data_IF_323994650780
#
_entry.id   IF_323994650780
#
_cell.length_a   1.000
_cell.length_b   1.000
_cell.length_c   1.000
_cell.angle_alpha   90.00
_cell.angle_beta   90.00
_cell.angle_gamma   90.00
#
_symmetry.space_group_name_H-M   'P 1'
#
loop_
_entity.id
_entity.type
_entity.pdbx_description
1 polymer ?
#
# COMPACT_ATOMS: atom_id res chain seq x y z
N UNK A 1 -14.17 21.67 -8.62
CA UNK A 1 -13.24 21.24 -9.46
C UNK A 1 -11.64 21.56 -9.25
N UNK A 2 -10.60 20.47 -9.75
CA UNK A 2 -9.32 21.12 -9.15
C UNK A 2 -8.88 21.66 -10.68
N UNK A 3 -7.46 22.97 -10.53
CA UNK A 3 -6.86 23.10 -11.63
C UNK A 3 -6.19 21.78 -12.34
N UNK A 4 -6.27 21.94 -13.28
CA UNK A 4 -5.20 20.86 -14.24
C UNK A 4 -3.55 20.54 -13.06
N UNK A 5 -3.61 19.58 -13.51
CA UNK A 5 -2.02 19.36 -12.39
C UNK A 5 -0.70 19.51 -13.28
N UNK A 6 0.51 20.05 -12.41
CA UNK A 6 1.53 20.06 -13.18
C UNK A 6 2.29 18.78 -13.09
N UNK A 7 2.87 18.75 -14.18
CA UNK A 7 2.95 17.08 -15.39
C UNK A 7 4.09 17.13 -15.03
N UNK A 8 4.98 16.49 -14.68
CA UNK A 8 6.50 15.56 -14.21
C UNK A 8 6.59 14.38 -14.95
N UNK A 9 7.49 14.46 -16.01
CA UNK A 9 7.99 12.65 -16.04
C UNK A 9 9.23 12.30 -15.17
N UNK A 10 9.02 11.06 -14.75
CA UNK A 10 9.98 10.32 -14.32
C UNK A 10 10.77 9.59 -14.86
N UNK A 11 10.59 8.59 -16.25
CA UNK A 11 10.92 8.17 -17.34
C UNK A 11 10.09 7.25 -18.23
N UNK A 12 10.55 6.52 -18.97
CA UNK A 12 9.96 5.58 -19.75
C UNK A 12 9.25 4.67 -18.84
N UNK A 13 8.11 4.07 -19.13
CA UNK A 13 7.64 3.15 -18.60
C UNK A 13 7.87 1.67 -19.47
N UNK A 14 8.30 0.45 -18.89
CA UNK A 14 8.58 -0.92 -19.80
C UNK A 14 7.47 -1.47 -20.28
N UNK A 15 6.79 -0.61 -21.20
CA UNK A 15 5.41 -1.29 -22.22
C UNK A 15 5.15 -1.92 -22.80
N UNK A 16 6.63 -2.90 -22.63
CA UNK A 16 7.00 -3.92 -23.98
C UNK A 16 6.50 -5.07 -22.80
N UNK A 17 6.62 -5.49 -21.39
CA UNK A 17 6.56 -6.15 -20.88
C UNK A 17 4.91 -7.10 -20.90
N UNK A 18 4.50 -7.71 -20.48
CA UNK A 18 3.17 -8.27 -20.32
C UNK A 18 2.73 -7.83 -19.14
N UNK A 19 3.45 -8.11 -18.20
CA UNK A 19 3.11 -7.72 -16.57
C UNK A 19 3.51 -5.99 -16.42
N UNK A 20 2.50 -5.47 -16.07
CA UNK A 20 2.84 -3.89 -15.18
C UNK A 20 3.86 -4.15 -13.79
N UNK A 21 4.96 -3.44 -13.94
CA UNK A 21 5.80 -3.62 -12.70
C UNK A 21 5.79 -2.16 -11.85
N UNK A 22 5.67 -1.18 -12.60
CA UNK A 22 5.38 0.37 -12.00
C UNK A 22 3.69 0.63 -11.74
N UNK A 23 3.41 1.44 -10.39
CA UNK A 23 1.72 1.66 -10.79
C UNK A 23 1.23 0.53 -10.50
N UNK A 24 1.44 -0.13 -9.01
CA UNK A 24 0.52 -1.62 -8.98
C UNK A 24 -0.14 -0.82 -7.41
N UNK A 25 -1.21 -1.15 -6.70
CA UNK A 25 -1.65 -0.63 -5.51
C UNK A 25 -1.24 -1.47 -4.21
N UNK A 26 -0.17 -2.36 -4.70
CA UNK A 26 0.44 -2.74 -3.49
C UNK A 26 2.03 -2.85 -4.14
N UNK A 27 2.22 -1.70 -4.40
CA UNK A 27 3.52 -1.21 -4.73
C UNK A 27 3.82 0.41 -3.34
N UNK A 28 4.04 -0.48 -2.21
CA UNK A 28 3.38 0.97 -1.02
C UNK A 28 4.85 0.79 -0.26
N UNK A 29 5.56 2.10 -0.42
CA UNK A 29 5.25 3.25 -1.43
C UNK A 29 5.83 3.49 -2.57
N UNK A 30 5.80 3.75 -3.42
CA UNK A 30 6.72 4.24 -5.11
C UNK A 30 6.68 5.74 -5.13
N UNK A 31 6.28 6.83 -3.89
CA UNK A 31 6.42 7.85 -4.09
C UNK A 31 6.46 8.31 -2.58
N UNK A 32 7.55 9.01 -1.98
CA UNK A 32 7.18 9.96 -1.02
C UNK A 32 7.89 11.20 -0.98
N UNK A 33 7.58 11.97 -0.09
CA UNK A 33 7.68 13.48 0.14
C UNK A 33 8.50 13.20 1.85
N UNK A 34 9.68 13.37 1.64
CA UNK A 34 11.07 14.31 3.01
C UNK A 34 11.41 14.96 2.70
N UNK A 35 11.42 15.76 4.14
CA UNK A 35 12.14 16.67 4.21
C UNK A 35 12.23 18.17 3.50
N UNK A 36 11.29 18.25 2.35
CA UNK A 36 11.02 19.27 1.16
C UNK A 36 11.83 18.60 -0.15
N UNK A 37 12.17 17.41 -0.33
CA UNK A 37 12.76 16.65 -1.14
C UNK A 37 11.63 15.62 -1.41
N UNK A 38 11.29 15.04 -2.83
CA UNK A 38 10.23 13.89 -3.07
C UNK A 38 11.18 13.12 -3.91
N UNK A 39 10.98 11.53 -3.54
CA UNK A 39 11.37 10.65 -3.53
C UNK A 39 10.41 9.45 -4.73
N UNK A 40 11.12 9.23 -5.88
CA UNK A 40 10.31 7.76 -6.82
C UNK A 40 10.87 6.76 -6.69
N UNK A 41 10.51 5.41 -6.74
CA UNK A 41 10.65 4.50 -7.11
C UNK A 41 10.23 3.32 -7.98
N UNK A 42 10.74 3.41 -8.94
CA UNK A 42 10.05 2.49 -10.28
C UNK A 42 11.60 1.08 -10.67
N UNK A 43 10.70 0.78 -12.03
CA UNK A 43 11.32 -0.05 -12.94
C UNK A 43 11.53 0.58 -14.13
N UNK A 44 12.90 0.93 -14.76
CA UNK A 44 13.58 1.24 -16.33
C UNK A 44 14.45 0.22 -16.43
N UNK A 45 15.28 0.59 -17.91
CA UNK A 45 16.22 0.01 -18.43
C UNK A 45 17.30 0.99 -18.50
N UNK A 46 18.19 0.49 -18.34
CA UNK A 46 19.71 1.40 -18.05
C UNK A 46 19.54 3.01 -18.50
N UNK A 47 18.93 2.99 -19.39
CA UNK A 47 18.63 4.44 -19.72
C UNK A 47 18.40 4.82 -21.42
N UNK A 48 18.46 6.27 -22.00
CA UNK A 48 18.43 6.23 -23.31
C UNK A 48 19.40 5.44 -24.38
N UNK A 49 18.55 4.79 -25.13
CA UNK A 49 20.12 3.86 -26.19
C UNK A 49 20.27 2.87 -25.93
N UNK A 50 19.78 1.99 -24.36
CA UNK A 50 20.04 0.80 -23.83
C UNK A 50 18.99 -0.06 -24.42
N UNK A 51 19.35 -1.30 -24.67
CA UNK A 51 18.25 -2.55 -24.66
C UNK A 51 16.84 -2.11 -23.92
N UNK A 52 15.66 -2.78 -24.32
CA UNK A 52 14.39 -2.53 -23.35
C UNK A 52 14.75 -3.40 -22.21
N UNK A 53 15.98 -4.42 -21.97
CA UNK A 53 15.67 -5.79 -21.00
C UNK A 53 17.35 -5.63 -20.87
N UNK A 54 17.64 -6.19 -19.29
CA UNK A 54 17.05 -5.44 -18.70
C UNK A 54 16.70 -4.83 -17.50
N UNK A 55 15.22 -5.00 -17.26
CA UNK A 55 14.57 -3.82 -16.28
C UNK A 55 15.68 -3.75 -14.87
N UNK A 56 16.06 -2.10 -14.61
CA UNK A 56 16.52 -2.24 -12.93
C UNK A 56 15.76 -1.38 -12.14
N UNK A 57 16.16 -0.99 -10.74
CA UNK A 57 15.35 -0.75 -10.27
C UNK A 57 15.95 0.92 -10.12
N UNK A 58 15.32 2.24 -10.30
CA UNK A 58 15.86 3.72 -10.72
C UNK A 58 15.01 4.20 -9.32
N UNK A 59 16.18 4.99 -8.92
CA UNK A 59 15.79 5.76 -7.76
C UNK A 59 16.03 7.30 -7.96
N UNK A 60 14.54 7.89 -7.70
CA UNK A 60 14.57 9.34 -8.68
C UNK A 60 14.50 10.17 -7.26
N UNK A 61 15.06 11.41 -7.26
CA UNK A 61 14.95 12.47 -6.37
C UNK A 61 14.45 14.09 -6.76
N UNK A 62 13.55 14.95 -6.60
CA UNK A 62 13.22 15.88 -6.86
C UNK A 62 13.56 16.71 -5.41
N UNK A 63 13.84 17.83 -5.91
CA UNK A 63 13.68 19.55 -4.67
C UNK A 63 12.43 19.82 -5.03
N UNK A 64 11.36 19.94 -3.97
CA UNK A 64 10.19 20.71 -3.77
C UNK A 64 10.53 22.10 -3.87
N UNK A 65 9.10 22.92 -4.71
CA UNK A 65 8.00 22.22 -5.07
C UNK A 65 7.99 22.08 -6.86
N UNK A 66 9.46 22.55 -7.27
CA UNK A 66 9.65 22.80 -8.94
C UNK A 66 11.07 22.09 -9.19
N UNK A 67 12.06 21.13 -8.61
CA UNK A 67 13.32 21.06 -8.86
C UNK A 67 12.71 19.87 -9.99
N UNK A 68 13.71 19.70 -10.95
CA UNK A 68 14.37 18.61 -11.88
C UNK A 68 14.40 16.95 -11.22
N UNK A 69 13.50 15.61 -11.94
CA UNK A 69 13.71 14.76 -11.62
C UNK A 69 15.56 14.47 -11.60
N UNK A 70 16.36 14.09 -10.66
CA UNK A 70 17.69 13.39 -10.38
C UNK A 70 17.87 11.53 -10.23
N UNK A 71 17.86 11.04 -11.30
CA UNK A 71 17.79 9.50 -11.18
C UNK A 71 19.28 8.78 -11.00
N UNK A 72 19.38 7.87 -9.82
CA UNK A 72 19.97 6.91 -10.20
C UNK A 72 19.22 5.63 -10.86
N UNK A 73 20.63 4.57 -11.21
CA UNK A 73 20.05 3.32 -11.54
C UNK A 73 20.86 2.44 -11.03
N UNK A 74 20.49 1.60 -10.05
CA UNK A 74 20.95 0.07 -9.59
C UNK A 74 21.34 -0.66 -10.56
N UNK A 75 22.04 -0.53 -11.35
CA UNK A 75 22.55 -1.31 -12.49
C UNK A 75 23.13 -3.58 -12.06
N UNK A 76 23.45 -2.99 -11.05
CA UNK A 76 23.98 -4.30 -10.58
C UNK A 76 22.76 -5.84 -9.64
N UNK A 77 21.70 -5.02 -10.40
CA UNK A 77 20.47 -6.20 -9.63
C UNK A 77 19.36 -6.39 -11.14
N UNK A 78 19.93 -7.26 -12.15
CA UNK A 78 18.67 -7.07 -13.19
C UNK A 78 17.03 -7.92 -12.72
N UNK A 79 16.21 -7.29 -12.76
CA UNK A 79 15.01 -7.98 -12.80
C UNK A 79 14.90 -9.24 -13.45
N UNK A 80 13.96 -10.01 -13.00
CA UNK A 80 14.12 -11.75 -12.96
C UNK A 80 13.04 -12.36 -13.91
N UNK A 81 11.77 -11.55 -13.42
CA UNK A 81 10.57 -12.28 -13.67
C UNK A 81 9.54 -11.12 -14.91
N UNK A 82 9.03 -11.40 -15.82
CA UNK A 82 8.01 -11.03 -16.17
C UNK A 82 6.76 -11.00 -15.30
N UNK A 83 6.82 -10.61 -13.94
CA UNK A 83 5.43 -10.86 -13.19
C UNK A 83 5.07 -10.09 -12.35
N UNK A 84 3.77 -9.21 -12.44
CA UNK A 84 2.88 -8.06 -11.46
C UNK A 84 3.60 -8.08 -10.71
N UNK A 85 3.53 -8.91 -9.60
CA UNK A 85 3.64 -9.16 -7.90
C UNK A 85 5.39 -8.24 -7.43
N UNK A 86 6.05 -8.70 -8.73
CA UNK A 86 7.73 -8.14 -8.49
C UNK A 86 7.96 -6.71 -8.48
N UNK A 87 7.05 -6.04 -8.20
CA UNK A 87 7.03 -4.21 -8.01
C UNK A 87 8.96 -4.31 -6.78
N UNK A 88 8.63 -2.70 -6.72
CA UNK A 88 9.66 -1.80 -6.05
C UNK A 88 9.01 -0.67 -4.96
N UNK A 89 9.26 -0.87 -3.82
CA UNK A 89 8.95 -0.39 -2.68
C UNK A 89 10.06 0.55 -1.88
N UNK A 90 9.47 1.51 -1.28
CA UNK A 90 10.41 2.71 -0.99
C UNK A 90 10.19 3.38 0.30
N UNK A 91 11.02 2.79 1.44
CA UNK A 91 10.48 3.82 2.60
C UNK A 91 11.62 4.77 3.15
N UNK A 92 11.21 5.50 3.89
CA UNK A 92 12.63 6.58 4.53
C UNK A 92 12.21 6.96 5.94
N UNK A 93 13.35 6.21 6.72
CA UNK A 93 13.57 6.58 7.92
C UNK A 93 13.45 7.90 8.65
N UNK A 94 12.29 8.31 9.26
CA UNK A 94 12.25 9.89 9.83
C UNK A 94 13.25 10.13 10.77
N UNK A 95 13.59 9.40 11.63
CA UNK A 95 14.62 9.47 12.85
C UNK A 95 16.06 9.39 12.19
N UNK A 96 16.91 8.92 10.64
CA UNK A 96 18.08 9.05 10.48
C UNK A 96 18.37 9.24 9.50
N UNK A 97 17.17 9.38 8.59
CA UNK A 97 17.19 9.70 6.86
C UNK A 97 17.50 9.06 6.26
N UNK A 98 17.40 7.74 6.67
CA UNK A 98 17.84 6.22 5.74
C UNK A 98 17.03 5.94 4.52
N UNK A 99 17.30 5.58 3.05
CA UNK A 99 16.10 5.13 2.54
C UNK A 99 16.32 3.95 2.16
N UNK A 100 15.12 3.24 2.14
CA UNK A 100 14.66 1.53 2.19
C UNK A 100 14.35 1.53 0.74
N UNK A 101 15.00 0.19 0.28
CA UNK A 101 14.18 -0.50 -0.99
C UNK A 101 14.35 -1.66 -0.87
N UNK A 102 12.96 -2.40 -1.23
CA UNK A 102 12.63 -3.75 -1.16
C UNK A 102 12.40 -4.15 -2.91
N UNK A 103 11.71 -5.33 -3.59
CA UNK A 103 12.18 -5.24 -4.59
C UNK A 103 11.89 -6.71 -5.08
N UNK A 104 11.20 -6.83 -6.15
CA UNK A 104 11.03 -8.60 -6.94
C UNK A 104 11.20 -9.42 -6.76
N UNK A 105 9.82 -9.64 -5.89
CA UNK A 105 9.34 -10.52 -5.04
C UNK A 105 8.18 -11.30 -5.35
N UNK A 106 7.83 -12.56 -5.49
CA UNK A 106 6.62 -13.40 -5.64
C UNK A 106 6.89 -14.62 -5.17
N UNK A 107 7.09 -14.68 -3.22
CA UNK A 107 7.46 -15.86 -3.09
C UNK A 107 8.74 -16.16 -3.19
N UNK A 108 9.63 -15.13 -3.09
CA UNK A 108 11.22 -15.26 -3.08
C UNK A 108 12.05 -14.92 -1.69
N UNK A 109 13.30 -15.33 -1.91
CA UNK A 109 14.36 -14.97 -0.76
C UNK A 109 14.03 -13.19 -1.10
N UNK A 110 14.38 -12.23 0.32
CA UNK A 110 14.77 -10.43 0.30
C UNK A 110 15.69 -10.47 -0.30
N UNK A 111 15.47 -9.14 -1.04
CA UNK A 111 15.89 -8.24 -1.58
C UNK A 111 15.75 -7.08 -1.62
N UNK A 112 16.73 -6.75 -0.82
CA UNK A 112 17.01 -5.75 0.34
C UNK A 112 17.78 -4.69 0.03
N UNK A 113 17.65 -3.04 -0.12
CA UNK A 113 19.08 -2.37 0.22
C UNK A 113 18.39 -0.76 0.99
N UNK A 114 19.48 -0.29 2.07
CA UNK A 114 19.31 0.93 2.38
C UNK A 114 20.36 2.05 1.89
N UNK A 115 20.10 3.18 1.73
CA UNK A 115 20.99 4.22 2.08
C UNK A 115 22.17 4.09 3.03
N UNK A 116 23.52 4.75 3.23
CA UNK A 116 23.85 5.12 4.69
C UNK A 116 23.13 6.41 5.11
N UNK A 117 23.27 6.65 6.27
CA UNK A 117 22.09 7.55 7.04
C UNK A 117 22.76 9.37 6.66
N UNK A 118 21.57 9.67 7.12
CA UNK A 118 21.56 11.36 6.47
C UNK A 118 20.87 11.59 5.41
N UNK A 119 21.11 10.56 4.64
CA UNK A 119 20.73 11.12 2.49
C UNK A 119 19.50 11.76 2.21
N UNK A 120 18.22 11.61 3.12
CA UNK A 120 17.52 12.11 2.99
C UNK A 120 17.02 13.49 3.91
N UNK A 121 17.39 13.67 5.10
CA UNK A 121 17.88 14.37 5.89
C UNK A 121 18.57 15.55 5.29
N UNK A 122 19.34 15.10 4.80
CA UNK A 122 20.83 15.96 4.07
C UNK A 122 20.95 16.32 2.46
N UNK A 123 20.31 16.40 1.65
CA UNK A 123 20.00 15.39 0.80
C UNK A 123 21.27 16.17 -0.70
N UNK A 124 21.14 17.20 -0.17
CA UNK A 124 21.71 18.41 -1.16
C UNK A 124 23.57 18.49 -0.35
N UNK A 125 24.18 17.53 0.68
CA UNK A 125 25.54 16.81 0.99
C UNK A 125 25.80 16.23 0.27
N UNK A 126 25.15 14.99 0.00
CA UNK A 126 25.27 13.93 -1.06
C UNK A 126 25.17 13.77 -2.28
N UNK A 127 26.43 13.21 -3.14
CA UNK A 127 26.42 12.87 -4.57
C UNK A 127 25.16 12.12 -4.57
N UNK A 128 24.29 12.16 -5.25
CA UNK A 128 23.38 11.21 -5.64
C UNK A 128 23.75 10.02 -6.68
N UNK A 129 24.51 9.12 -6.08
CA UNK A 129 24.49 7.51 -6.78
C UNK A 129 24.43 6.67 -6.16
N UNK A 130 24.40 5.33 -6.64
CA UNK A 130 24.11 4.07 -6.15
C UNK A 130 25.33 3.77 -5.08
N UNK A 131 26.33 4.23 -5.30
CA UNK A 131 27.70 4.16 -4.07
C UNK A 131 27.10 4.79 -2.77
N UNK A 132 25.59 5.41 -2.33
CA UNK A 132 25.60 5.36 -0.90
C UNK A 132 24.30 4.52 -0.72
N UNK A 133 24.07 3.40 -1.42
CA UNK A 133 23.49 2.30 -0.38
C UNK A 133 24.12 0.64 -0.88
N UNK A 134 24.02 -0.29 -0.22
CA UNK A 134 24.65 -1.43 -0.23
C UNK A 134 24.10 -1.79 -1.06
N UNK A 135 25.07 -3.25 -1.67
CA UNK A 135 24.22 -4.43 -2.34
C UNK A 135 22.99 -4.46 -2.52
N UNK A 136 22.62 -5.63 -3.05
CA UNK A 136 21.10 -6.29 -2.74
C UNK A 136 21.92 -7.21 -1.53
N UNK A 137 20.91 -6.72 -0.44
CA UNK A 137 20.95 -7.72 0.71
C UNK A 137 19.55 -8.90 1.15
N UNK A 138 19.72 -10.27 0.96
CA UNK A 138 19.03 -11.18 1.43
C UNK A 138 18.77 -11.47 3.00
N UNK A 139 18.94 -10.00 3.75
CA UNK A 139 18.69 -9.88 5.30
C UNK A 139 18.07 -8.51 5.32
N UNK A 140 17.36 -8.15 6.60
CA UNK A 140 17.33 -6.47 7.42
C UNK A 140 18.54 -6.86 8.33
N UNK A 141 18.74 -5.90 8.25
CA UNK A 141 20.16 -5.55 8.98
C UNK A 141 20.24 -5.51 10.49
N UNK A 142 20.81 -6.21 11.06
CA UNK A 142 20.03 -6.01 12.97
C UNK A 142 19.63 -8.23 12.77
N UNK A 143 19.36 -8.85 11.92
CA UNK A 143 18.69 -9.74 12.06
C UNK A 143 19.95 -10.62 11.45
N UNK A 144 20.01 -12.30 12.19
CA UNK A 144 20.54 -12.63 10.84
C UNK A 144 20.29 -13.27 10.19
N UNK A 145 21.05 -13.76 8.81
CA UNK A 145 20.95 -13.82 7.22
C UNK A 145 19.67 -15.47 7.47
N UNK A 146 20.23 -16.35 8.42
CA UNK A 146 19.25 -17.26 8.28
C UNK A 146 17.99 -17.24 9.12
N UNK A 147 17.24 -15.53 9.73
CA UNK A 147 16.22 -15.79 9.82
C UNK A 147 15.22 -16.15 8.41
N UNK A 148 14.52 -17.09 9.07
CA UNK A 148 13.64 -18.29 8.38
C UNK A 148 13.03 -17.59 7.32
N UNK A 149 12.28 -16.14 7.70
CA UNK A 149 11.33 -15.16 6.69
C UNK A 149 11.28 -14.69 6.01
N UNK A 150 12.77 -14.90 6.09
CA UNK A 150 13.72 -13.91 4.14
C UNK A 150 13.77 -14.92 3.05
N UNK A 151 13.06 -16.17 3.37
CA UNK A 151 13.31 -17.23 2.12
C UNK A 151 12.31 -17.10 1.12
N UNK A 152 11.01 -16.35 2.04
CA UNK A 152 9.74 -16.82 0.97
C UNK A 152 8.68 -15.43 1.35
N UNK A 153 9.50 -14.44 0.40
CA UNK A 153 8.55 -12.57 0.89
C UNK A 153 7.86 -12.58 -0.48
N UNK A 154 7.31 -12.10 -0.26
CA UNK A 154 5.96 -11.41 -0.95
C UNK A 154 5.35 -9.78 -0.48
N UNK A 155 5.41 -8.74 -1.30
CA UNK A 155 4.51 -7.61 -0.84
C UNK A 155 5.37 -6.50 0.49
N UNK A 156 6.89 -6.94 0.12
CA UNK A 156 7.37 -5.80 1.07
C UNK A 156 6.62 -4.18 1.36
N UNK A 157 6.28 -3.50 2.48
CA UNK A 157 5.87 -2.93 2.95
C UNK A 157 6.76 -1.85 3.58
N UNK A 158 6.83 -0.39 3.60
CA UNK A 158 7.81 0.29 4.45
C UNK A 158 6.61 1.47 4.88
N UNK A 159 6.88 2.34 6.19
CA UNK A 159 6.02 3.30 6.82
C UNK A 159 6.58 3.67 7.97
N UNK A 160 6.26 5.06 8.02
CA UNK A 160 7.18 6.12 9.29
C UNK A 160 6.49 5.38 10.13
N UNK A 161 6.75 5.52 11.66
CA UNK A 161 6.05 5.06 12.69
C UNK A 161 6.92 6.38 13.51
N UNK A 162 6.00 7.29 13.91
CA UNK A 162 6.42 8.29 14.32
C UNK A 162 8.02 9.04 13.77
N UNK A 163 8.96 10.00 14.81
CA UNK A 163 9.61 10.68 14.09
C UNK A 163 11.09 9.67 14.24
N UNK A 164 11.57 8.63 15.12
CA UNK A 164 12.08 7.93 15.09
C UNK A 164 12.31 6.81 14.10
N UNK A 165 11.49 5.92 14.26
CA UNK A 165 11.26 4.42 13.43
C UNK A 165 10.36 4.58 12.31
N UNK A 166 10.80 3.24 11.82
CA UNK A 166 10.15 3.17 10.96
C UNK A 166 9.58 1.54 10.65
N UNK A 167 8.70 0.97 10.21
CA UNK A 167 7.93 -0.81 10.28
C UNK A 167 8.57 -0.82 8.61
N UNK A 168 8.37 -2.17 8.98
CA UNK A 168 8.53 -2.89 7.52
C UNK A 168 7.96 -4.18 7.69
N UNK A 169 6.75 -4.61 7.10
CA UNK A 169 5.44 -5.73 6.86
C UNK A 169 6.26 -6.50 5.81
N UNK A 170 5.75 -7.63 5.44
CA UNK A 170 6.26 -8.37 4.20
C UNK A 170 5.39 -9.56 4.34
N UNK A 171 4.35 -9.83 3.57
CA UNK A 171 4.17 -11.29 3.87
C UNK A 171 4.79 -12.55 3.05
N UNK A 172 4.16 -13.66 3.96
CA UNK A 172 4.79 -15.48 3.51
C UNK A 172 3.86 -15.90 2.94
N UNK A 173 4.52 -17.38 2.62
CA UNK A 173 3.75 -18.40 2.02
C UNK A 173 2.72 -17.98 0.60
N UNK A 174 2.16 -18.71 0.49
CA UNK A 174 0.84 -18.35 -1.24
C UNK A 174 -0.13 -18.14 -1.11
N UNK A 175 -1.20 -17.92 -1.81
CA UNK A 175 -2.39 -17.32 -2.01
C UNK A 175 -3.35 -18.61 -1.27
N UNK A 176 -4.13 -17.97 -0.06
CA UNK A 176 -4.74 -18.86 1.10
C UNK A 176 -3.64 -19.39 1.88
N UNK A 177 -2.56 -19.24 2.11
CA UNK A 177 -1.81 -20.03 2.84
C UNK A 177 -0.51 -19.23 3.33
N UNK A 178 -0.40 -17.74 3.74
CA UNK A 178 0.63 -16.83 4.29
C UNK A 178 -0.05 -16.12 5.37
N UNK A 179 0.66 -15.37 5.61
CA UNK A 179 0.96 -14.54 6.98
C UNK A 179 0.87 -13.12 6.85
N UNK A 180 1.20 -12.38 7.34
CA UNK A 180 2.16 -10.72 7.88
C UNK A 180 2.45 -10.75 8.70
N UNK A 181 4.19 -10.08 8.37
CA UNK A 181 5.35 -9.99 9.21
C UNK A 181 5.56 -8.87 9.67
N UNK A 182 5.86 -8.50 10.86
CA UNK A 182 6.50 -7.01 11.37
C UNK A 182 7.82 -7.12 11.87
N UNK A 183 8.46 -6.05 11.11
CA UNK A 183 9.85 -5.45 11.71
C UNK A 183 10.11 -4.28 11.88
N UNK A 184 10.40 -3.77 13.18
CA UNK A 184 10.91 -2.07 13.07
C UNK A 184 12.23 -2.13 12.98
N UNK A 185 12.10 -0.86 12.26
CA UNK A 185 13.79 -0.17 12.23
C UNK A 185 14.34 0.96 13.28
N UNK A 186 14.97 0.98 13.83
CA UNK A 186 15.09 1.60 14.96
C UNK A 186 16.28 2.96 14.88
N UNK A 187 16.08 3.71 13.61
CA UNK A 187 16.80 4.76 13.06
C UNK A 187 17.24 5.97 14.12
N UNK A 188 16.43 6.49 15.01
CA UNK A 188 16.76 7.29 15.84
C UNK A 188 17.57 6.76 16.88
N UNK A 189 17.98 5.45 16.99
CA UNK A 189 18.81 4.56 17.99
C UNK A 189 20.10 3.91 17.25
N UNK A 190 19.73 2.58 17.13
CA UNK A 190 20.93 1.60 16.68
C UNK A 190 20.65 1.36 14.80
N UNK A 191 19.76 1.93 14.61
CA UNK A 191 19.89 1.58 12.70
C UNK A 191 19.71 0.63 12.60
N UNK A 192 19.30 -0.38 12.81
CA UNK A 192 18.96 -1.82 12.61
C UNK A 192 17.67 -1.88 12.88
N UNK A 193 16.86 -3.30 12.20
CA UNK A 193 15.72 -3.66 12.81
C UNK A 193 15.71 -4.77 13.67
N UNK A 194 14.81 -5.45 14.23
CA UNK A 194 14.66 -5.65 15.04
C UNK A 194 12.81 -6.93 14.36
N UNK A 195 12.76 -7.83 14.95
CA UNK A 195 11.40 -8.90 14.45
C UNK A 195 10.24 -8.37 15.39
N UNK A 196 9.17 -7.86 15.36
CA UNK A 196 8.12 -7.66 16.47
C UNK A 196 7.24 -8.58 16.28
N UNK A 197 6.81 -9.24 15.17
CA UNK A 197 6.15 -10.43 15.62
C UNK A 197 5.40 -10.83 14.22
N UNK A 198 4.93 -11.89 13.99
CA UNK A 198 3.70 -12.08 13.04
C UNK A 198 2.38 -11.75 13.34
N UNK A 199 1.90 -10.38 13.60
CA UNK A 199 0.72 -9.77 13.56
C UNK A 199 -0.76 -10.15 13.16
N UNK A 200 -0.55 -11.04 11.60
CA UNK A 200 -1.80 -11.44 10.77
C UNK A 200 -1.36 -12.78 10.67
N UNK A 201 -2.45 -13.79 11.52
CA UNK A 201 -1.88 -15.23 10.60
C UNK A 201 -3.44 -15.42 10.19
N UNK A 202 -3.44 -16.85 8.99
CA UNK A 202 -4.69 -17.26 8.31
C UNK A 202 -4.39 -18.89 8.36
N UNK A 203 -5.81 -18.93 9.28
CA UNK A 203 -6.10 -20.41 9.01
C UNK A 203 -6.36 -20.92 8.17
N UNK A 204 -5.98 -21.62 7.02
CA UNK A 204 -7.15 -22.26 5.47
C UNK A 204 -7.19 -21.08 4.71
N UNK A 205 -6.57 -19.67 5.55
CA UNK A 205 -6.67 -18.49 4.43
C UNK A 205 -5.22 -17.88 4.55
N UNK A 206 -5.71 -16.86 3.60
CA UNK A 206 -4.63 -15.31 4.02
C UNK A 206 -5.20 -14.50 4.33
N UNK A 207 -4.98 -13.43 5.38
CA UNK A 207 -5.27 -11.91 5.15
C UNK A 207 -4.39 -11.32 4.25
N UNK A 208 -4.81 -10.23 3.27
CA UNK A 208 -4.66 -9.25 2.75
C UNK A 208 -4.96 -8.00 2.81
N UNK A 209 -3.42 -7.20 3.71
CA UNK A 209 -3.50 -5.95 4.02
C UNK A 209 -4.22 -5.01 3.19
N UNK A 210 -4.89 -3.89 3.13
CA UNK A 210 -5.25 -2.99 2.33
C UNK A 210 -4.30 -1.76 2.91
N UNK A 211 -3.73 -1.92 4.18
CA UNK A 211 -2.84 -0.43 4.29
C UNK A 211 -2.29 -0.62 6.37
N UNK A 212 -1.40 -0.62 6.38
CA UNK A 212 -0.75 -0.48 7.84
C UNK A 212 -0.44 1.30 8.11
N UNK A 213 -1.14 1.98 8.82
CA UNK A 213 -1.01 3.37 9.02
C UNK A 213 -0.72 3.29 10.15
N UNK A 214 0.41 4.59 10.48
CA UNK A 214 0.57 5.23 11.89
C UNK A 214 0.19 6.59 12.06
N UNK A 215 -0.83 6.71 13.33
CA UNK A 215 -0.71 7.81 13.54
C UNK A 215 -1.33 7.98 14.60
N UNK A 216 -0.15 9.42 15.27
CA UNK A 216 -0.42 9.27 16.65
C UNK A 216 -0.28 8.32 18.10
N UNK A 217 0.38 7.88 17.49
CA UNK A 217 0.81 6.65 18.45
C UNK A 217 1.06 5.58 17.94
N UNK A 218 -0.73 5.20 17.24
CA UNK A 218 -1.47 4.11 16.97
C UNK A 218 -0.81 3.37 15.41
N UNK A 219 -0.62 2.41 15.49
CA UNK A 219 -0.83 1.66 14.15
C UNK A 219 -2.32 1.13 13.89
N UNK A 220 -2.68 1.58 12.79
CA UNK A 220 -4.29 0.75 12.27
C UNK A 220 -3.77 0.09 11.06
N UNK A 221 -4.50 -0.86 11.20
CA UNK A 221 -4.28 -2.13 9.81
C UNK A 221 -5.81 -2.72 9.82
N UNK A 222 -6.12 -2.91 8.40
CA UNK A 222 -7.15 -3.04 7.78
C UNK A 222 -6.78 -4.29 6.59
N UNK A 223 -7.86 -5.75 6.69
CA UNK A 223 -7.36 -6.77 5.98
C UNK A 223 -9.01 -7.11 5.06
N UNK A 224 -8.68 -8.17 4.10
CA UNK A 224 -9.64 -8.93 3.77
C UNK A 224 -8.60 -10.47 4.48
N UNK A 225 -9.88 -11.57 4.45
CA UNK A 225 -9.25 -12.89 4.42
C UNK A 225 -9.89 -13.38 3.27
N UNK A 226 -8.53 -13.88 2.65
CA UNK A 226 -9.03 -14.74 1.17
C UNK A 226 -8.77 -16.34 1.87
N UNK A 227 -9.61 -17.12 1.39
CA UNK A 227 -10.25 -18.66 2.20
C UNK A 227 -9.08 -19.68 0.99
N UNK A 228 -9.06 -20.82 1.89
CA UNK A 228 -8.24 -21.60 1.03
C UNK A 228 -9.18 -22.23 0.01
N UNK A 229 -8.77 -23.08 -1.03
CA UNK A 229 -9.05 -23.67 -1.87
C UNK A 229 -8.16 -24.69 -2.41
N UNK A 230 -8.70 -26.36 -1.60
CA UNK A 230 -7.48 -27.04 -2.08
C UNK A 230 -7.24 -27.54 -3.76
N UNK A 231 -6.09 -27.62 -4.40
CA UNK A 231 -5.57 -27.97 -5.28
C UNK A 231 -4.84 -29.19 -5.45
N UNK A 232 -4.58 -30.07 -6.68
CA UNK A 232 -3.89 -31.02 -6.71
C UNK A 232 -2.00 -30.24 -7.08
N UNK A 233 -0.92 -30.33 -6.08
CA UNK A 233 0.17 -29.79 -6.15
C UNK A 233 -0.25 -28.57 -5.06
N UNK A 234 -1.19 -28.21 -4.30
CA UNK A 234 -0.82 -26.97 -3.90
C UNK A 234 0.43 -27.29 -2.49
N UNK A 235 0.73 -28.46 -1.85
CA UNK A 235 2.11 -28.66 -0.71
C UNK A 235 3.57 -29.16 -1.53
N UNK A 236 3.79 -28.59 -3.02
CA UNK A 236 4.53 -28.70 -3.49
C UNK A 236 5.51 -27.66 -3.37
N UNK A 237 6.53 -27.57 -2.82
CA UNK A 237 7.19 -26.22 -2.82
C UNK A 237 7.50 -25.67 -4.53
N UNK A 238 7.51 -26.85 -5.30
CA UNK A 238 7.84 -26.38 -6.75
C UNK A 238 6.57 -25.91 -7.92
N UNK A 239 5.34 -26.40 -7.15
CA UNK A 239 4.33 -25.45 -8.04
C UNK A 239 4.13 -23.98 -8.12
N UNK A 240 3.93 -23.69 -9.45
CA UNK A 240 3.55 -22.02 -9.35
C UNK A 240 2.33 -21.97 -9.62
N UNK A 241 1.44 -22.56 -9.45
CA UNK A 241 0.05 -22.57 -10.12
C UNK A 241 -0.69 -21.33 -9.10
N UNK A 242 0.06 -21.39 -7.61
CA UNK A 242 -0.72 -20.44 -6.39
C UNK A 242 -0.09 -18.78 -7.32
N UNK A 243 1.02 -18.69 -7.88
CA UNK A 243 1.72 -17.34 -8.55
C UNK A 243 0.08 -17.10 -9.52
N UNK A 244 -0.60 -17.87 -10.22
CA UNK A 244 -0.97 -17.01 -10.85
C UNK A 244 -2.68 -16.37 -10.77
N UNK A 245 -2.70 -15.30 -11.31
CA UNK A 245 -3.82 -14.36 -10.62
C UNK A 245 -5.44 -14.95 -11.12
N UNK A 246 -5.45 -16.10 -11.57
CA UNK A 246 -6.74 -17.24 -12.25
C UNK A 246 -6.54 -18.11 -11.16
N UNK A 247 -5.93 -18.56 -10.56
CA UNK A 247 -5.43 -19.84 -9.80
C UNK A 247 -6.78 -20.16 -8.56
N UNK A 248 -6.75 -21.53 -8.28
CA UNK A 248 -7.92 -22.05 -7.53
C UNK A 248 -8.45 -20.78 -6.29
N UNK A 249 -6.77 -20.65 -5.90
CA UNK A 249 -7.13 -19.03 -4.68
C UNK A 249 -7.22 -17.61 -4.90
N UNK A 250 -8.07 -17.29 -6.03
CA UNK A 250 -8.37 -16.62 -6.66
C UNK A 250 -8.96 -15.38 -5.87
N UNK A 251 -9.37 -14.10 -6.19
CA UNK A 251 -10.07 -12.95 -5.50
C UNK A 251 -11.84 -13.31 -5.53
N UNK A 252 -12.03 -14.15 -5.83
CA UNK A 252 -12.95 -14.70 -5.87
C UNK A 252 -13.75 -15.27 -3.98
N UNK A 253 -12.68 -15.88 -3.80
CA UNK A 253 -12.43 -16.29 -2.06
C UNK A 253 -12.20 -15.27 -1.12
N UNK A 254 -12.06 -13.95 -1.59
CA UNK A 254 -12.31 -13.13 -0.27
C UNK A 254 -13.58 -12.76 0.28
N UNK A 255 -13.46 -12.53 1.32
CA UNK A 255 -14.52 -12.05 1.99
C UNK A 255 -14.10 -11.30 3.49
N UNK A 256 -15.05 -10.94 4.13
CA UNK A 256 -14.70 -9.84 5.06
C UNK A 256 -13.91 -8.83 5.11
N UNK A 257 -14.22 -7.51 5.88
CA UNK A 257 -13.12 -6.68 5.99
C UNK A 257 -12.94 -6.89 7.39
N UNK A 258 -12.31 -6.91 7.75
CA UNK A 258 -11.52 -6.90 8.97
C UNK A 258 -10.35 -5.51 9.38
N UNK A 259 -10.36 -5.05 10.85
CA UNK A 259 -10.20 -4.27 11.65
C UNK A 259 -8.87 -4.09 12.82
N UNK A 260 -8.39 -4.08 12.77
CA UNK A 260 -7.17 -3.94 14.46
C UNK A 260 -6.29 -2.58 14.46
N UNK A 261 -5.93 -2.54 15.67
CA UNK A 261 -5.02 -1.94 16.06
C UNK A 261 -4.14 -1.87 17.11
N UNK A 262 -3.17 -1.33 17.24
CA UNK A 262 -1.99 -1.52 18.49
C UNK A 262 -1.74 0.21 18.54
N UNK A 263 -1.10 0.05 20.03
CA UNK A 263 -0.49 1.39 20.50
C UNK A 263 1.18 1.26 21.30
N UNK A 264 1.42 -0.01 21.29
CA UNK A 264 2.63 0.49 21.35
C UNK A 264 3.60 -0.30 20.48
N UNK A 265 3.88 0.12 18.95
CA UNK A 265 4.73 -0.17 17.67
C UNK A 265 4.29 -1.36 17.28
N UNK A 266 2.75 -2.24 17.82
CA UNK A 266 2.51 -2.68 17.31
C UNK A 266 2.98 -4.41 17.79
N UNK A 267 3.02 -4.39 18.98
CA UNK A 267 3.61 -5.60 20.08
C UNK A 267 2.30 -6.41 20.49
N UNK A 268 1.14 -5.20 20.89
CA UNK A 268 -0.13 -5.46 21.46
C UNK A 268 -0.86 -4.95 20.19
N UNK A 269 -1.78 -6.16 19.75
CA UNK A 269 -3.06 -6.10 19.31
C UNK A 269 -4.31 -5.67 19.57
N UNK A 270 -5.03 -4.50 19.40
CA UNK A 270 -6.50 -4.41 19.87
C UNK A 270 -7.76 -4.61 18.71
N UNK A 271 -8.92 -5.28 18.93
CA UNK A 271 -9.72 -4.92 18.29
C UNK A 271 -10.99 -3.75 18.13
N UNK A 272 -11.27 -3.29 17.25
CA UNK A 272 -12.63 -2.43 17.00
C UNK A 272 -12.96 -2.09 18.21
N UNK A 273 -13.17 -2.57 19.67
CA UNK A 273 -13.89 -2.35 20.75
C UNK A 273 -12.39 -1.58 21.78
N UNK A 274 -11.41 -2.07 21.32
CA UNK A 274 -10.06 -1.86 22.37
C UNK A 274 -9.75 -3.24 23.51
N UNK A 275 -10.56 -4.03 23.00
CA UNK A 275 -10.26 -5.25 23.70
C UNK A 275 -8.76 -6.26 23.33
N UNK A 276 -7.50 -6.48 23.73
CA UNK A 276 -6.37 -6.90 23.66
C UNK A 276 -6.80 -8.47 22.29
N UNK A 277 -5.93 -8.96 21.82
CA UNK A 277 -6.60 -9.85 20.91
C UNK A 277 -5.25 -10.04 19.96
N UNK A 278 -4.22 -9.95 20.66
CA UNK A 278 -3.07 -10.57 20.77
C UNK A 278 -1.79 -9.86 21.16
N UNK A 279 -0.93 -10.54 22.07
CA UNK A 279 0.72 -10.07 21.86
C UNK A 279 1.89 -10.56 21.84
N UNK A 280 2.18 -10.17 20.84
CA UNK A 280 3.48 -10.33 20.47
C UNK A 280 4.24 -10.90 21.13
N UNK A 281 4.69 -10.17 22.31
CA UNK A 281 6.14 -10.29 23.13
C UNK A 281 5.60 -11.75 24.53
N UNK A 282 4.48 -11.87 24.76
CA UNK A 282 5.08 -12.30 26.07
C UNK A 282 4.38 -13.88 25.65
N UNK A 283 3.10 -14.26 24.82
CA UNK A 283 2.61 -15.78 24.53
C UNK A 283 3.18 -16.13 22.25
N UNK A 284 3.78 -14.84 22.18
CA UNK A 284 3.93 -15.43 20.40
C UNK A 284 2.43 -15.39 19.59
N UNK A 285 1.77 -14.29 20.33
CA UNK A 285 -0.11 -14.63 19.80
C UNK A 285 0.02 -13.96 18.51
N UNK A 286 -1.22 -13.86 17.91
CA UNK A 286 -1.38 -13.61 16.55
C UNK A 286 -3.22 -12.98 16.62
N UNK A 287 -3.04 -12.43 15.62
CA UNK A 287 -4.63 -12.26 15.31
C UNK A 287 -4.78 -12.82 13.83
N UNK A 288 -5.98 -13.82 14.36
CA UNK A 288 -6.31 -14.88 13.08
C UNK A 288 -7.99 -15.34 13.21
N UNK A 289 -8.06 -16.05 11.93
CA UNK A 289 -9.59 -16.30 11.53
C UNK A 289 -10.91 -16.03 12.93
N UNK A 290 -10.31 -16.97 13.90
CA UNK A 290 -11.51 -16.79 15.38
C UNK A 290 -10.90 -15.54 15.98
N UNK A 291 -10.07 -14.57 15.79
CA UNK A 291 -10.02 -13.28 16.77
C UNK A 291 -11.24 -12.83 16.63
N UNK A 292 -11.97 -11.99 18.09
CA UNK A 292 -12.70 -11.94 18.52
C UNK A 292 -12.76 -9.99 18.06
N UNK A 293 -14.32 -9.66 17.20
CA UNK A 293 -14.35 -8.41 16.97
C UNK A 293 -13.36 -7.96 16.44
N UNK A 294 -12.77 -8.71 14.92
CA UNK A 294 -12.08 -8.25 13.88
C UNK A 294 -13.15 -7.57 12.88
N UNK A 295 -13.68 -8.40 12.91
CA UNK A 295 -14.50 -8.17 11.52
C UNK A 295 -16.00 -7.08 11.48
N UNK A 296 -15.36 -6.24 10.61
CA UNK A 296 -15.48 -4.46 11.09
C UNK A 296 -17.15 -4.79 9.73
N UNK A 297 -17.53 -5.62 8.71
CA UNK A 297 -17.56 -5.85 7.91
C UNK A 297 -17.71 -7.46 7.27
N UNK A 298 -19.41 -8.17 7.82
CA UNK A 298 -19.30 -9.50 7.21
C UNK A 298 -19.54 -9.83 5.24
N UNK A 299 -18.61 -10.40 4.63
CA UNK A 299 -18.82 -9.56 3.07
C UNK A 299 -18.64 -11.22 2.82
N UNK A 300 -19.69 -11.85 2.23
CA UNK A 300 -19.16 -13.33 1.69
C UNK A 300 -18.30 -13.38 0.51
N UNK A 301 -18.06 -14.47 0.40
CA UNK A 301 -17.16 -14.88 -0.95
C UNK A 301 -17.87 -14.94 -2.01
N UNK A 302 -17.37 -14.41 -3.33
CA UNK A 302 -18.06 -14.55 -4.67
C UNK A 302 -19.01 -12.95 -4.83
N UNK A 303 -19.02 -12.13 -3.18
CA UNK A 303 -19.87 -10.52 -3.49
C UNK A 303 -18.81 -9.50 -4.23
N UNK A 304 -17.62 -10.12 -5.38
CA UNK A 304 -16.69 -9.36 -5.84
C UNK A 304 -15.59 -8.46 -5.42
N UNK A 305 -15.67 -8.87 -4.05
CA UNK A 305 -14.41 -7.68 -2.64
C UNK A 305 -13.12 -8.09 -3.33
N UNK A 306 -12.31 -6.85 -3.30
CA UNK A 306 -10.70 -6.83 -4.08
C UNK A 306 -9.69 -7.29 -2.34
N UNK A 307 -8.61 -7.67 -2.80
CA UNK A 307 -7.45 -7.36 -1.55
C UNK A 307 -6.21 -6.74 -2.31
N UNK A 308 -5.72 -5.77 -1.14
CA UNK A 308 -4.82 -4.88 -1.52
C UNK A 308 -5.27 -3.66 -2.00
N UNK A 309 -6.67 -3.42 -1.53
CA UNK A 309 -7.23 -1.78 -2.23
C UNK A 309 -6.46 -0.80 -1.78
N UNK A 310 -7.36 0.17 -0.84
CA UNK A 310 -6.63 1.16 0.06
C UNK A 310 -7.26 0.94 1.41
N UNK A 311 -6.29 1.71 2.24
CA UNK A 311 -6.56 2.33 3.33
C UNK A 311 -5.93 3.97 3.44
N UNK A 312 -6.57 4.90 4.49
CA UNK A 312 -5.90 5.90 4.81
C UNK A 312 -6.75 6.11 6.25
N UNK A 313 -5.95 6.29 7.42
CA UNK A 313 -6.31 7.34 8.70
C UNK A 313 -5.97 8.64 8.36
N UNK A 314 -7.40 9.53 8.99
CA UNK A 314 -7.60 10.80 8.99
C UNK A 314 -6.37 11.57 10.38
N UNK A 315 -6.07 12.71 10.41
CA UNK A 315 -5.82 13.37 11.76
C UNK A 315 -6.45 12.87 12.80
N UNK A 316 -7.59 12.46 13.31
CA UNK A 316 -8.53 12.56 14.37
C UNK A 316 -8.45 11.07 14.60
N UNK A 317 -7.52 9.96 13.41
CA UNK A 317 -7.54 8.56 13.82
C UNK A 317 -8.80 7.99 13.35
N UNK A 318 -9.74 8.36 12.57
CA UNK A 318 -10.76 7.72 11.68
C UNK A 318 -10.11 7.00 10.45
N UNK A 319 -10.70 5.92 10.61
CA UNK A 319 -10.15 5.11 9.26
C UNK A 319 -10.81 4.88 7.91
N UNK A 320 -10.50 5.10 7.32
CA UNK A 320 -11.22 5.15 5.91
C UNK A 320 -10.78 3.92 5.04
N UNK A 321 -11.25 3.04 4.56
CA UNK A 321 -10.99 1.88 3.61
C UNK A 321 -11.68 2.02 2.17
N UNK A 322 -11.20 2.04 0.92
CA UNK A 322 -11.75 1.90 -0.15
C UNK A 322 -11.42 0.62 -0.44
N UNK A 323 -12.89 -0.15 -0.94
CA UNK A 323 -13.17 -1.52 -1.17
C UNK A 323 -13.96 -1.41 -2.33
N UNK A 324 -14.44 -2.59 -2.65
CA UNK A 324 -15.51 -2.94 -3.95
C UNK A 324 -16.69 -4.18 -3.52
N UNK A 325 -17.56 -3.87 -3.77
CA UNK A 325 -18.81 -5.51 -3.36
C UNK A 325 -20.01 -4.99 -4.33
N UNK A 326 -20.64 -5.98 -4.52
CA UNK A 326 -22.16 -6.69 -5.16
C UNK A 326 -22.93 -6.56 -4.46
N UNK A 327 -22.87 -6.19 -2.86
CA UNK A 327 -23.93 -6.01 -2.05
C UNK A 327 -24.85 -5.57 -2.22
N UNK A 328 -25.18 -4.42 -2.81
CA UNK A 328 -26.03 -3.07 -3.16
C UNK A 328 -27.08 -3.41 -4.54
N UNK A 329 -27.91 -4.55 -4.64
CA UNK A 329 -28.62 -4.81 -5.26
C UNK A 329 -28.12 -5.62 -6.53
N UNK A 330 -26.94 -6.33 -6.63
CA UNK A 330 -26.06 -6.68 -7.43
C UNK A 330 -24.86 -6.43 -8.14
N UNK A 331 -25.23 -4.68 -7.53
CA UNK A 331 -24.31 -3.78 -8.37
C UNK A 331 -22.54 -4.12 -8.21
N UNK A 332 -22.06 -4.01 -8.97
CA UNK A 332 -20.00 -3.84 -8.21
C UNK A 332 -20.06 -2.27 -8.33
N UNK A 333 -19.80 -2.27 -7.05
CA UNK A 333 -19.32 -0.62 -7.33
C UNK A 333 -18.29 -0.50 -5.60
N UNK A 334 -17.60 0.62 -6.22
CA UNK A 334 -17.01 1.50 -5.39
C UNK A 334 -17.67 1.59 -4.50
N UNK A 335 -16.56 1.11 -3.17
CA UNK A 335 -17.15 1.37 -1.87
C UNK A 335 -16.05 1.86 -0.93
N UNK A 336 -16.55 3.10 -0.11
CA UNK A 336 -15.84 3.62 1.33
C UNK A 336 -16.79 2.91 2.44
N UNK A 337 -15.95 2.76 3.32
CA UNK A 337 -16.51 2.30 4.73
C UNK A 337 -15.53 2.79 5.37
N UNK A 338 -15.90 3.68 6.37
CA UNK A 338 -15.05 4.47 7.32
C UNK A 338 -15.48 4.26 8.83
N UNK A 339 -14.50 3.90 9.75
CA UNK A 339 -14.88 4.23 10.95
C UNK A 339 -14.68 5.74 11.67
N UNK A 340 -15.29 5.97 12.36
CA UNK A 340 -15.35 6.92 13.60
C UNK A 340 -14.29 6.90 14.41
N UNK A 341 -13.76 7.89 14.53
CA UNK A 341 -12.55 8.05 15.71
C UNK A 341 -13.58 7.48 16.91
N UNK A 342 -12.32 7.54 18.16
CA UNK A 342 -13.01 6.74 19.35
C UNK A 342 -13.61 7.63 20.26
N UNK A 343 -14.88 7.47 20.58
CA UNK A 343 -15.56 8.99 21.54
C UNK A 343 -16.59 9.21 20.79
N UNK A 344 -16.44 10.01 19.44
CA UNK A 344 -17.36 10.26 18.49
C UNK A 344 -18.49 9.58 18.22
N UNK A 345 -19.48 9.11 18.87
CA UNK A 345 -20.68 8.59 17.94
C UNK A 345 -20.74 8.82 16.53
N UNK A 346 -20.98 8.06 15.50
CA UNK A 346 -21.68 8.56 14.51
C UNK A 346 -22.85 8.88 14.27
N UNK A 347 -22.98 10.69 14.64
CA UNK A 347 -24.17 11.06 14.91
C UNK A 347 -25.59 11.00 14.04
N UNK A 348 -25.30 10.02 12.70
CA UNK A 348 -26.04 9.97 11.86
C UNK A 348 -25.79 9.05 10.80
N UNK A 349 -26.84 7.77 10.66
CA UNK A 349 -26.96 6.83 9.77
C UNK A 349 -28.86 5.68 10.06
N UNK A 350 -29.46 6.45 9.45
CA UNK A 350 -30.59 6.16 8.87
C UNK A 350 -30.23 4.45 8.68
N UNK A 351 -30.23 3.56 9.72
CA UNK A 351 -30.79 2.34 9.69
C UNK A 351 -31.53 1.66 11.28
N UNK A 352 -32.76 2.15 11.22
CA UNK A 352 -33.38 1.89 12.61
C UNK A 352 -34.10 0.57 12.42
N UNK A 353 -33.04 0.01 12.46
CA UNK A 353 -34.05 -1.56 13.37
C UNK A 353 -32.82 -2.72 13.62
N UNK A 354 -31.51 -3.06 12.76
CA UNK A 354 -30.81 -3.83 13.17
C UNK A 354 -29.35 -3.30 14.47
N UNK A 355 -29.16 -2.03 14.62
CA UNK A 355 -28.37 -1.39 15.34
C UNK A 355 -28.43 -1.46 16.74
N UNK A 356 -29.48 -1.65 17.41
CA UNK A 356 -30.00 -0.95 18.17
C UNK A 356 -29.57 -2.85 19.55
N UNK A 357 -29.38 -3.66 19.12
CA UNK A 357 -28.94 -4.79 19.43
C UNK A 357 -27.33 -5.51 18.25
N UNK A 358 -26.59 -4.65 17.85
CA UNK A 358 -25.17 -4.72 16.97
C UNK A 358 -24.46 -4.62 18.65
N UNK A 359 -23.24 -5.26 18.69
CA UNK A 359 -22.04 -5.16 19.22
C UNK A 359 -21.97 -3.46 19.28
N UNK A 360 -21.17 -2.76 20.35
CA UNK A 360 -21.24 -1.41 20.20
C UNK A 360 -20.08 -0.91 19.91
N UNK A 361 -19.22 -1.81 19.28
CA UNK A 361 -17.94 -1.66 17.90
C UNK A 361 -18.46 -1.43 16.81
N UNK A 362 -19.30 -2.25 16.25
CA UNK A 362 -20.06 -1.82 14.83
C UNK A 362 -20.47 -0.77 14.95
N UNK A 363 -21.03 0.03 15.87
CA UNK A 363 -21.68 1.31 15.46
C UNK A 363 -20.81 2.20 15.22
N UNK A 364 -19.52 2.49 15.30
CA UNK A 364 -18.35 3.23 14.58
C UNK A 364 -17.87 3.98 13.03
N UNK A 365 -18.72 2.03 12.69
CA UNK A 365 -18.78 1.67 11.19
C UNK A 365 -19.51 2.39 10.42
N UNK A 366 -19.38 2.65 9.30
CA UNK A 366 -20.26 2.83 8.09
C UNK A 366 -19.79 2.45 6.73
N UNK A 367 -20.63 2.15 5.88
CA UNK A 367 -20.01 1.81 4.32
C UNK A 367 -21.01 2.93 2.84
N UNK A 368 -20.61 3.01 2.36
CA UNK A 368 -21.47 3.71 1.73
C UNK A 368 -20.93 3.41 -0.28
N UNK A 369 -22.11 2.95 -1.17
CA UNK A 369 -21.93 2.88 -2.50
C UNK A 369 -21.41 4.16 -3.33
N UNK A 370 -19.95 4.39 -3.73
CA UNK A 370 -19.63 5.53 -4.47
C UNK A 370 -20.15 5.43 -6.20
N UNK A 371 -19.64 4.88 -6.66
CA UNK A 371 -20.15 4.87 -8.53
C UNK A 371 -19.80 2.93 -8.50
N UNK A 372 -20.27 2.69 -10.05
CA UNK A 372 -20.06 1.16 -10.41
C UNK A 372 -18.07 1.38 -10.68
N UNK A 373 -17.70 0.37 -10.73
CA UNK A 373 -16.81 -0.41 -11.03
C UNK A 373 -16.55 -0.77 -12.67
N UNK A 374 -15.63 -0.85 -13.59
CA UNK A 374 -15.67 -1.56 -15.30
C UNK A 374 -14.36 -2.49 -14.80
N UNK A 375 -13.84 -2.53 -13.94
CA UNK A 375 -13.14 -4.11 -13.61
C UNK A 375 -11.89 -4.55 -12.46
N UNK A 376 -10.79 -5.12 -12.83
CA UNK A 376 -9.71 -5.34 -11.94
C UNK A 376 -9.15 -4.10 -11.28
N UNK A 377 -8.77 -3.16 -11.65
CA UNK A 377 -7.77 -1.99 -11.42
C UNK A 377 -8.31 -1.65 -10.01
N UNK A 378 -7.00 -1.36 -9.05
CA UNK A 378 -6.66 -1.15 -7.72
C UNK A 378 -6.74 0.56 -7.62
N UNK A 379 -7.98 1.26 -6.86
CA UNK A 379 -7.94 2.81 -6.08
C UNK A 379 -6.98 3.16 -5.22
N UNK A 380 -6.75 3.99 -5.24
CA UNK A 380 -5.99 4.65 -3.56
C UNK A 380 -6.91 5.76 -2.95
N UNK A 381 -6.57 5.93 -1.50
CA UNK A 381 -7.20 6.87 -0.61
C UNK A 381 -6.00 7.96 -0.37
N UNK A 382 -6.45 9.21 -0.25
CA UNK A 382 -5.77 10.17 1.03
C UNK A 382 -5.77 10.93 1.48
N UNK A 383 -5.73 11.80 2.41
CA UNK A 383 -6.41 12.36 3.46
C UNK A 383 -5.52 13.83 3.80
N UNK A 384 -5.75 15.04 2.70
CA UNK A 384 -5.57 16.32 2.85
C UNK A 384 -4.75 16.62 4.18
N UNK A 385 -3.96 17.83 3.94
CA UNK A 385 -3.83 18.49 5.47
C UNK A 385 -5.05 18.98 6.54
N UNK A 386 -5.99 19.53 5.35
CA UNK A 386 -7.14 19.73 5.91
C UNK A 386 -8.41 18.61 6.57
N UNK A 387 -8.06 17.72 6.01
CA UNK A 387 -8.80 16.53 6.72
C UNK A 387 -9.62 15.58 5.31
N UNK A 388 -9.41 16.37 4.79
CA UNK A 388 -10.57 15.85 3.48
C UNK A 388 -9.96 14.87 2.48
N UNK A 389 -11.05 14.08 2.33
CA UNK A 389 -10.44 12.58 1.50
C UNK A 389 -10.42 12.88 0.10
N UNK A 390 -9.66 12.09 -0.44
CA UNK A 390 -9.70 12.27 -1.97
C UNK A 390 -9.71 10.81 -2.02
N UNK A 391 -10.04 9.78 -3.31
CA UNK A 391 -10.60 8.68 -4.15
C UNK A 391 -10.00 8.85 -5.01
N UNK A 392 -8.86 8.13 -5.48
CA UNK A 392 -8.24 8.36 -6.62
C UNK A 392 -8.18 6.87 -7.56
N UNK A 393 -9.57 7.09 -8.40
CA UNK A 393 -9.90 5.85 -9.18
C UNK A 393 -9.46 5.56 -10.82
N UNK A 394 -9.23 4.54 -10.91
CA UNK A 394 -8.84 4.04 -12.20
C UNK A 394 -10.31 3.84 -12.67
N UNK A 395 -10.23 3.53 -14.17
CA UNK A 395 -11.06 2.59 -15.09
C UNK A 395 -9.91 1.52 -15.09
N UNK A 396 -10.71 0.49 -15.36
CA UNK A 396 -9.78 -0.88 -16.63
C UNK A 396 -10.26 -1.03 -18.00
N UNK A 397 -11.37 -0.49 -18.41
CA UNK A 397 -11.24 -0.35 -20.07
C UNK A 397 -11.42 1.01 -20.52
N UNK A 398 -11.04 1.97 -19.89
CA UNK A 398 -10.71 2.82 -20.81
C UNK A 398 -8.81 3.76 -20.08
N UNK A 399 -8.64 4.64 -20.60
CA UNK A 399 -7.33 4.48 -20.14
C UNK A 399 -7.30 6.22 -19.65
N UNK A 400 -8.39 6.23 -18.14
CA UNK A 400 -8.89 7.36 -17.42
C UNK A 400 -8.81 7.29 -16.01
N UNK A 401 -8.47 8.29 -15.15
CA UNK A 401 -8.44 8.33 -13.65
C UNK A 401 -9.86 9.57 -13.59
N UNK A 402 -9.94 9.08 -12.27
CA UNK A 402 -11.02 10.22 -11.55
C UNK A 402 -10.75 10.59 -10.52
N UNK A 403 -10.48 11.56 -10.27
CA UNK A 403 -10.29 12.19 -8.62
C UNK A 403 -11.62 12.55 -7.71
N UNK A 404 -12.34 11.71 -6.65
CA UNK A 404 -13.30 12.45 -5.81
C UNK A 404 -12.82 12.87 -4.52
N UNK A 405 -13.41 13.58 -4.24
CA UNK A 405 -13.55 13.99 -3.00
C UNK A 405 -14.67 14.11 -1.57
N UNK A 406 -14.55 13.72 -0.50
CA UNK A 406 -15.09 13.96 0.46
C UNK A 406 -14.52 14.83 1.74
N UNK A 407 -15.65 15.97 1.85
CA UNK A 407 -15.28 16.61 3.09
C UNK A 407 -15.55 16.14 4.69
N UNK A 408 -14.13 16.27 5.03
CA UNK A 408 -14.56 15.80 6.72
C UNK A 408 -15.67 16.46 7.45
N UNK A 409 -15.70 18.10 6.57
CA UNK A 409 -17.38 18.85 7.59
C UNK A 409 -18.31 18.02 7.14
N UNK A 410 -18.69 17.22 6.21
CA UNK A 410 -19.84 16.34 5.79
C UNK A 410 -19.87 15.40 6.42
N UNK A 411 -18.67 15.18 7.38
CA UNK A 411 -18.70 13.84 7.92
C UNK A 411 -18.31 12.73 6.68
N UNK A 412 -17.11 12.84 5.67
CA UNK A 412 -17.33 11.58 4.47
C UNK A 412 -18.47 11.82 3.92
N UNK A 413 -19.73 12.09 4.02
CA UNK A 413 -21.17 11.37 3.50
C UNK A 413 -21.50 12.05 2.04
N UNK A 414 -20.49 12.56 1.27
CA UNK A 414 -21.35 13.13 0.31
C UNK A 414 -19.77 12.71 -1.44
N UNK A 415 -19.54 12.34 -2.32
CA UNK A 415 -18.35 12.32 -3.21
C UNK A 415 -18.66 12.93 -4.02
N UNK A 416 -17.82 14.23 -4.26
CA UNK A 416 -17.72 15.08 -5.39
C UNK A 416 -16.62 15.16 -6.49
N UNK A 417 -17.01 14.53 -8.04
CA UNK A 417 -15.69 14.38 -9.20
C UNK A 417 -14.92 15.63 -9.04
N UNK A 418 -13.70 15.86 -8.64
CA UNK A 418 -13.41 16.93 -8.76
C UNK A 418 -12.19 17.28 -9.95
N UNK A 419 -11.48 16.43 -10.52
CA UNK A 419 -11.16 16.22 -11.12
C UNK A 419 -10.92 14.81 -12.38
N UNK A 420 -10.99 14.83 -13.61
CA UNK A 420 -10.70 13.33 -14.77
C UNK A 420 -10.17 13.65 -15.51
N UNK A 421 -8.96 12.71 -15.87
CA UNK A 421 -8.11 12.80 -17.37
C UNK A 421 -7.97 11.83 -17.43
N UNK A 422 -7.71 11.67 -19.20
CA UNK A 422 -7.08 10.51 -20.22
C UNK A 422 -6.27 10.70 -20.14
N UNK A 423 -5.89 9.49 -20.92
CA UNK A 423 -4.38 8.77 -21.33
C UNK A 423 -3.48 8.27 -20.13
N UNK A 424 -4.39 8.13 -18.78
CA UNK A 424 -3.81 7.24 -17.61
C UNK A 424 -4.32 5.99 -17.41
N UNK A 425 -3.13 5.05 -17.33
CA UNK A 425 -3.77 3.88 -17.02
C UNK A 425 -2.63 3.40 -15.56
N UNK A 426 -3.08 1.57 -15.21
CA UNK A 426 -2.17 1.12 -14.31
C UNK A 426 -3.28 1.67 -13.04
N UNK A 427 -2.81 1.35 -11.30
CA UNK A 427 -3.30 1.71 -10.02
C UNK A 427 -2.70 2.71 -9.81
N UNK A 428 -3.06 4.04 -9.64
CA UNK A 428 -2.76 5.23 -9.37
C UNK A 428 -1.89 5.35 -7.65
N UNK A 429 -0.42 5.39 -7.67
CA UNK A 429 -0.67 6.12 -5.96
C UNK A 429 0.11 7.26 -5.51
N UNK A 430 0.03 7.87 -4.49
CA UNK A 430 -0.10 9.17 -4.07
C UNK A 430 1.25 8.94 -2.59
N UNK A 431 1.53 10.16 -3.21
CA UNK A 431 2.17 10.90 -1.75
C UNK A 431 2.19 11.25 -0.85
N UNK A 432 1.20 10.29 -0.05
CA UNK A 432 0.59 10.86 1.39
C UNK A 432 1.09 11.79 2.19
N UNK A 433 2.61 11.79 2.61
CA UNK A 433 3.56 13.12 2.80
C UNK A 433 3.49 14.28 2.58
N UNK A 434 3.21 14.60 1.15
CA UNK A 434 2.92 15.51 0.73
C UNK A 434 1.71 16.39 0.73
N UNK A 435 1.27 15.62 0.38
CA UNK A 435 -0.66 15.87 0.61
C UNK A 435 -0.78 16.16 2.18
N UNK A 436 -0.28 15.62 3.02
CA UNK A 436 -0.92 16.13 4.20
C UNK A 436 0.19 17.05 4.80
N UNK A 437 1.09 17.74 4.59
CA UNK A 437 2.46 18.55 5.06
C UNK A 437 1.94 19.90 4.13
N UNK A 438 2.35 20.06 2.84
CA UNK A 438 2.00 20.76 1.68
C UNK A 438 0.65 21.04 1.21
N UNK A 439 -0.19 20.19 1.43
CA UNK A 439 -1.60 20.28 0.90
C UNK A 439 -1.45 20.30 -0.39
N UNK A 440 -0.80 19.54 -1.26
CA UNK A 440 -0.60 18.82 -2.62
C UNK A 440 -0.87 17.24 -2.77
N UNK A 441 -1.48 17.15 -3.68
CA UNK A 441 -1.88 15.80 -4.46
C UNK A 441 -0.65 15.63 -5.69
N UNK A 442 0.27 14.77 -5.05
CA UNK A 442 0.88 13.97 -5.52
C UNK A 442 0.20 12.71 -6.19
N UNK A 443 0.32 12.35 -7.46
CA UNK A 443 -0.67 11.07 -8.11
C UNK A 443 0.84 10.62 -9.03
N UNK A 444 1.37 9.47 -8.34
CA UNK A 444 2.30 8.96 -9.51
C UNK A 444 1.38 7.55 -10.04
N UNK A 445 1.86 7.59 -11.59
CA UNK A 445 0.79 7.17 -12.65
C UNK A 445 1.74 6.74 -13.78
N UNK A 446 1.16 5.85 -14.80
CA UNK A 446 1.76 5.66 -15.98
C UNK A 446 0.46 6.45 -17.33
N UNK A 447 1.44 7.20 -17.99
CA UNK A 447 0.65 8.17 -18.93
C UNK A 447 1.17 7.59 -20.11
N UNK A 448 -0.05 8.15 -21.25
CA UNK A 448 0.05 7.66 -22.45
C UNK A 448 0.96 8.98 -23.18
N UNK A 449 1.87 8.67 -24.08
CA UNK A 449 3.01 9.21 -24.95
C UNK A 449 1.92 9.61 -26.06
N UNK A 450 1.90 11.01 -26.40
CA UNK A 450 1.36 11.86 -27.78
C UNK A 450 2.10 11.20 -28.86
N UNK A 451 1.16 10.50 -29.78
CA UNK A 451 2.11 10.20 -30.64
C UNK A 451 2.56 8.93 -30.90
N UNK A 452 2.18 8.52 -30.31
CA UNK A 452 3.05 6.92 -29.53
C UNK A 452 2.42 6.22 -28.83
N UNK A 453 1.04 5.11 -29.54
CA UNK A 453 -0.18 4.63 -28.73
C UNK A 453 0.96 3.29 -27.60
N UNK A 454 1.48 2.84 -28.16
CA UNK A 454 2.30 1.29 -27.32
C UNK A 454 3.20 1.92 -26.86
N UNK A 455 4.01 3.54 -26.66
CA UNK A 455 4.89 3.94 -25.39
C UNK A 455 3.92 4.40 -23.93
N UNK A 456 4.37 4.32 -23.29
CA UNK A 456 4.08 4.87 -21.77
C UNK A 456 5.42 5.97 -21.00
N UNK A 457 5.02 6.67 -20.25
CA UNK A 457 6.12 7.37 -19.45
C UNK A 457 5.31 6.54 -17.95
N UNK A 458 6.44 7.36 -16.90
CA UNK A 458 6.05 7.07 -15.27
C UNK A 458 6.01 8.30 -15.10
N UNK A 459 4.70 9.13 -14.99
CA UNK A 459 4.89 10.67 -14.54
C UNK A 459 4.06 10.75 -12.78
N UNK A 460 4.39 11.98 -12.29
CA UNK A 460 3.83 12.20 -10.97
C UNK A 460 2.72 14.07 -11.99
N UNK A 461 1.83 13.68 -11.31
CA UNK A 461 0.47 14.31 -11.33
C UNK A 461 0.36 15.75 -9.95
N UNK A 462 1.51 16.52 -9.81
CA UNK A 462 0.62 17.59 -9.06
C UNK A 462 -0.37 18.23 -8.80
N UNK A 463 -1.42 17.85 -7.92
CA UNK A 463 -2.27 18.79 -8.13
C UNK A 463 -2.74 19.80 -6.68
N UNK A 464 -2.50 21.08 -6.85
CA UNK A 464 -2.72 22.35 -5.80
C UNK A 464 -4.49 22.01 -5.24
N UNK A 465 -4.25 22.01 -4.09
CA UNK A 465 -5.53 21.89 -2.99
C UNK A 465 -6.32 23.31 -2.05
#
# INVERSE_FOLDING_TARGET
>A
MLAEPSVSVLGADPAHRRCILNGNAFQQDAITTFNGWQYAAFYGNLGPGAAPEPLYVHLARRKLPYGQWNTLVFGDYPQTVDDGHNTVQLGICPGDGTIHLSYDHHCDVLRYRRSIRKVASFPAQFAWTPALFTPTLDYLPGLPPTHKLFGYVTYPRFGAMGDDNMFCSFRDGKAGLGNDHLYIYHGGSTGLFTFAGTPLTGIQSNPYVHGIDYRAGRLHVTWVYRGFVNYDGWDDPLDTKHKQQAGPNSAANNHDICYAYSDDQGYTWKNGSGEVIADLKEDGGTIDNKSEGIVAFRIPKGSGLMNQEAQAVDHDGGVHVLNRDTLDGGKHLWKHYYRSPEGKRAKWSFALFSLLYAPTYLRTWRQQGIQPIDGTRRGRLAISKNGDLFLILPETTTPRIRILKATKASGYSHYEKVWEGHGYTGEPLVDTARLEHDNVLSVFVRADVDGAMDKKNLVVLDFRL
#
